data_IF_140714213266
#
_entry.id   IF_140714213266
#
_cell.length_a   1.000
_cell.length_b   1.000
_cell.length_c   1.000
_cell.angle_alpha   90.00
_cell.angle_beta   90.00
_cell.angle_gamma   90.00
#
_symmetry.space_group_name_H-M   'P 1'
#
loop_
_entity.id
_entity.type
_entity.pdbx_description
1 polymer ?
#
# COMPACT_ATOMS: atom_id res chain seq x y z
N UNK A 1 15.74 17.37 16.01
CA UNK A 1 15.07 17.03 14.53
C UNK A 1 15.94 18.13 13.78
N UNK A 2 16.56 17.83 12.82
CA UNK A 2 17.60 19.11 12.78
C UNK A 2 17.28 20.11 10.97
N UNK A 3 16.97 20.96 11.53
CA UNK A 3 16.47 22.35 10.34
C UNK A 3 16.66 21.66 8.86
N UNK A 4 17.96 20.69 8.26
CA UNK A 4 18.08 20.20 7.43
C UNK A 4 16.99 19.20 6.95
N UNK A 5 16.29 18.58 8.00
CA UNK A 5 15.43 17.22 7.95
C UNK A 5 14.14 17.90 7.73
N UNK A 6 13.67 18.97 8.26
CA UNK A 6 12.32 19.70 8.38
C UNK A 6 12.52 20.66 6.74
N UNK A 7 13.71 21.07 6.00
CA UNK A 7 13.46 21.70 5.00
C UNK A 7 13.61 20.56 3.65
N UNK A 8 14.01 19.35 4.23
CA UNK A 8 13.42 18.54 2.80
C UNK A 8 12.31 17.51 3.01
N UNK A 9 11.50 17.62 4.04
CA UNK A 9 10.39 17.42 4.09
C UNK A 9 9.35 18.63 3.93
N UNK A 10 9.34 19.95 3.87
CA UNK A 10 8.91 21.12 2.88
C UNK A 10 9.47 21.12 1.52
N UNK A 11 10.86 20.35 0.87
CA UNK A 11 10.71 20.42 -0.50
C UNK A 11 9.77 19.11 -0.89
N UNK A 12 9.65 17.66 -0.20
CA UNK A 12 8.75 16.82 -0.86
C UNK A 12 7.35 17.05 -1.17
N UNK A 13 6.72 18.20 -0.35
CA UNK A 13 5.24 19.09 -0.75
C UNK A 13 5.58 19.65 -2.08
N UNK A 14 5.21 19.06 -3.39
CA UNK A 14 4.82 19.70 -4.49
C UNK A 14 3.81 20.89 -3.82
N UNK A 15 3.87 22.15 -4.66
CA UNK A 15 2.95 23.03 -4.62
C UNK A 15 1.73 22.89 -4.78
N UNK A 16 0.75 22.90 -3.40
CA UNK A 16 -0.17 22.22 -3.25
C UNK A 16 -1.43 23.05 -4.65
N UNK A 17 -1.59 21.72 -5.37
CA UNK A 17 -2.80 21.94 -6.23
C UNK A 17 -4.10 22.44 -5.75
N UNK A 18 -4.41 23.28 -5.96
CA UNK A 18 -5.48 24.60 -5.47
C UNK A 18 -7.17 23.51 -5.26
N UNK A 19 -7.09 22.24 -5.30
CA UNK A 19 -7.89 21.24 -4.88
C UNK A 19 -8.05 20.47 -4.35
N UNK A 20 -8.84 20.43 -3.51
CA UNK A 20 -9.07 19.03 -2.37
C UNK A 20 -8.66 17.87 -2.61
N UNK A 21 -8.28 16.84 -2.32
CA UNK A 21 -7.52 15.23 -1.89
C UNK A 21 -9.27 15.11 -2.40
N UNK A 22 -8.74 13.94 -3.71
CA UNK A 22 -10.08 12.89 -3.74
C UNK A 22 -10.19 11.56 -3.49
N UNK A 23 -10.75 11.08 -2.72
CA UNK A 23 -10.70 9.55 -1.97
C UNK A 23 -11.03 8.70 -2.58
N UNK A 24 -12.07 9.18 -3.29
CA UNK A 24 -13.07 8.28 -4.05
C UNK A 24 -12.18 7.01 -5.23
N UNK A 25 -11.42 7.88 -5.79
CA UNK A 25 -10.20 7.33 -6.66
C UNK A 25 -9.16 5.78 -5.67
N UNK A 26 -8.81 6.50 -4.71
CA UNK A 26 -7.32 5.88 -4.02
C UNK A 26 -8.44 4.65 -3.09
N UNK A 27 -9.56 4.78 -2.77
CA UNK A 27 -10.50 3.99 -1.91
C UNK A 27 -11.11 2.89 -3.04
N UNK A 28 -11.87 2.69 -4.28
CA UNK A 28 -12.11 2.35 -4.80
C UNK A 28 -11.36 1.62 -5.74
N UNK A 29 -10.15 1.92 -6.16
CA UNK A 29 -8.60 1.39 -6.74
C UNK A 29 -8.29 0.28 -5.26
N UNK A 30 -7.77 0.51 -3.74
CA UNK A 30 -7.77 0.01 -3.06
C UNK A 30 -8.60 -0.86 -2.57
N UNK A 31 -9.63 -0.79 -2.66
CA UNK A 31 -10.58 -2.32 -2.44
C UNK A 31 -10.59 -3.42 -3.24
N UNK A 32 -10.31 -2.92 -4.48
CA UNK A 32 -10.32 -3.79 -5.88
C UNK A 32 -9.50 -4.25 -5.85
N UNK A 33 -8.22 -3.61 -5.80
CA UNK A 33 -6.37 -4.39 -5.46
C UNK A 33 -6.59 -5.43 -4.65
N UNK A 34 -7.27 -4.85 -3.33
CA UNK A 34 -7.32 -6.07 -2.31
C UNK A 34 -8.09 -7.45 -2.08
N UNK A 35 -9.19 -7.06 -3.01
CA UNK A 35 -10.16 -8.20 -3.70
C UNK A 35 -9.43 -9.21 -4.75
N UNK A 36 -8.69 -8.78 -5.59
CA UNK A 36 -8.06 -9.41 -6.41
C UNK A 36 -6.51 -10.22 -5.85
N UNK A 37 -5.95 -9.28 -4.95
CA UNK A 37 -5.06 -9.98 -4.16
C UNK A 37 -5.60 -10.88 -3.23
N UNK A 38 -6.73 -11.19 -2.50
CA UNK A 38 -7.16 -11.90 -1.85
C UNK A 38 -7.62 -13.06 -2.54
N UNK A 39 -8.43 -12.76 -3.82
CA UNK A 39 -8.58 -14.09 -4.17
C UNK A 39 -7.57 -14.70 -5.54
N UNK A 40 -6.92 -14.09 -5.59
CA UNK A 40 -5.50 -14.41 -5.58
C UNK A 40 -4.55 -14.96 -4.41
N UNK A 41 -4.24 -15.11 -3.48
CA UNK A 41 -4.05 -15.87 -2.34
C UNK A 41 -4.93 -17.12 -1.74
N UNK A 42 -6.09 -17.06 -1.80
CA UNK A 42 -6.80 -18.05 -1.94
C UNK A 42 -6.89 -18.78 -3.09
N UNK A 43 -6.37 -18.55 -4.22
CA UNK A 43 -6.05 -19.86 -5.31
C UNK A 43 -5.14 -19.99 -4.86
N UNK A 44 -3.45 -19.50 -5.00
CA UNK A 44 -2.31 -19.99 -4.97
C UNK A 44 -2.33 -20.59 -3.50
N UNK A 45 -2.91 -20.47 -2.35
CA UNK A 45 -2.86 -20.93 -0.85
C UNK A 45 -4.28 -21.11 -0.47
N UNK A 46 -5.04 -21.73 -0.83
CA UNK A 46 -5.92 -22.18 -0.11
C UNK A 46 -6.13 -22.67 1.31
N UNK A 47 -4.93 -22.73 2.04
CA UNK A 47 -4.57 -23.31 3.09
C UNK A 47 -4.04 -21.92 3.65
N UNK A 48 -4.67 -21.20 4.49
CA UNK A 48 -5.76 -21.34 5.02
C UNK A 48 -6.76 -20.23 4.70
N UNK A 49 -6.60 -19.86 3.54
CA UNK A 49 -7.35 -18.44 2.84
C UNK A 49 -8.91 -19.11 2.22
N UNK A 50 -8.65 -20.25 1.81
CA UNK A 50 -10.33 -20.85 1.27
C UNK A 50 -10.83 -22.11 1.75
N UNK A 51 -10.01 -22.88 2.78
CA UNK A 51 -10.80 -23.59 3.20
C UNK A 51 -12.17 -23.26 4.53
N UNK A 52 -13.36 -23.40 4.38
CA UNK A 52 -14.31 -22.90 4.56
C UNK A 52 -14.05 -23.24 6.82
N UNK A 53 -13.21 -23.98 6.61
CA UNK A 53 -13.30 -23.98 8.45
C UNK A 53 -12.25 -22.83 8.86
N UNK A 54 -11.56 -22.33 8.14
CA UNK A 54 -10.83 -21.23 8.41
C UNK A 54 -11.83 -19.78 8.26
N UNK A 55 -13.03 -19.99 7.39
CA UNK A 55 -13.66 -18.55 7.71
C UNK A 55 -14.10 -18.03 8.94
N UNK A 56 -13.29 -16.46 8.98
CA UNK A 56 -13.60 -15.94 9.86
C UNK A 56 -12.96 -16.64 11.37
N UNK A 57 -12.20 -17.60 11.65
CA UNK A 57 -11.15 -18.02 12.38
C UNK A 57 -10.37 -17.52 13.20
N UNK A 58 -9.94 -16.09 12.91
CA UNK A 58 -8.93 -15.61 13.37
C UNK A 58 -9.23 -14.20 13.26
N UNK A 59 -10.61 -13.56 13.39
CA UNK A 59 -11.34 -12.28 13.43
C UNK A 59 -11.02 -11.70 14.96
N UNK A 60 -11.46 -12.65 15.79
CA UNK A 60 -11.25 -12.85 17.16
C UNK A 60 -10.25 -12.75 17.66
N UNK A 61 -9.29 -13.19 17.35
CA UNK A 61 -7.40 -13.16 17.81
C UNK A 61 -6.78 -11.54 16.83
N UNK A 62 -7.44 -11.78 15.74
CA UNK A 62 -7.14 -10.43 15.39
C UNK A 62 -7.27 -9.15 15.67
N UNK A 63 -9.15 -8.74 16.88
CA UNK A 63 -9.89 -8.06 17.25
C UNK A 63 -8.74 -7.99 19.11
N UNK A 64 -8.24 -9.23 19.14
CA UNK A 64 -8.34 -9.19 21.17
C UNK A 64 -6.98 -9.53 21.41
N UNK A 65 -6.33 -9.83 20.69
CA UNK A 65 -4.67 -10.12 20.93
C UNK A 65 -3.96 -9.08 19.94
N UNK A 66 -2.62 -8.72 20.66
CA UNK A 66 -1.93 -8.19 20.21
C UNK A 66 -1.60 -8.73 18.53
N UNK A 67 -0.88 -7.56 17.65
CA UNK A 67 -0.56 -8.27 15.94
C UNK A 67 0.65 -9.17 16.24
N UNK A 68 1.12 -10.51 15.68
CA UNK A 68 1.85 -11.49 15.68
C UNK A 68 3.24 -11.04 15.33
N UNK A 69 3.94 -11.34 16.41
CA UNK A 69 5.36 -10.71 16.53
C UNK A 69 6.04 -11.89 16.92
N UNK A 70 6.63 -12.91 16.43
CA UNK A 70 6.95 -13.91 16.56
C UNK A 70 9.09 -13.67 16.10
N UNK A 71 9.78 -13.33 17.05
CA UNK A 71 11.25 -12.88 17.06
C UNK A 71 12.30 -14.23 17.07
N UNK A 72 11.53 -15.51 17.27
CA UNK A 72 12.52 -16.71 16.98
C UNK A 72 12.36 -17.42 15.39
N UNK A 73 11.68 -15.97 14.67
CA UNK A 73 11.59 -16.54 13.47
C UNK A 73 12.76 -15.58 12.53
N UNK A 74 13.24 -15.70 11.40
CA UNK A 74 13.95 -15.05 10.38
C UNK A 74 13.58 -13.30 10.49
N UNK A 75 14.73 -12.83 10.58
CA UNK A 75 14.16 -10.99 10.20
C UNK A 75 13.26 -10.69 8.76
N UNK A 76 11.90 -10.41 9.34
CA UNK A 76 10.79 -10.32 8.32
C UNK A 76 9.59 -11.19 8.16
N UNK A 77 9.99 -12.21 8.64
CA UNK A 77 9.44 -13.66 9.01
C UNK A 77 8.85 -13.21 10.05
N UNK A 78 7.94 -12.78 11.09
CA UNK A 78 7.63 -12.96 12.14
C UNK A 78 6.37 -13.18 12.51
N UNK A 79 5.51 -13.38 11.41
CA UNK A 79 4.16 -14.17 11.35
C UNK A 79 4.60 -15.82 10.70
N UNK A 80 5.61 -15.71 9.96
CA UNK A 80 5.67 -16.93 9.26
C UNK A 80 5.72 -17.47 7.69
N UNK A 81 5.27 -15.96 7.46
CA UNK A 81 5.36 -15.91 6.31
C UNK A 81 6.41 -15.61 5.47
N UNK A 82 7.10 -16.03 3.90
CA UNK A 82 8.27 -15.98 3.49
C UNK A 82 8.75 -14.34 3.28
N UNK A 83 9.89 -14.02 3.63
CA UNK A 83 10.43 -13.10 2.88
C UNK A 83 10.14 -12.39 1.84
N UNK A 84 9.64 -12.88 0.64
CA UNK A 84 9.31 -12.20 -0.57
C UNK A 84 8.01 -11.64 -0.43
N UNK A 85 7.13 -12.78 0.22
CA UNK A 85 5.44 -11.89 0.47
C UNK A 85 5.55 -10.57 1.72
N UNK A 86 6.37 -10.49 2.62
CA UNK A 86 6.45 -9.49 3.84
C UNK A 86 7.25 -8.97 2.98
N UNK A 87 8.09 -8.73 2.49
CA UNK A 87 9.17 -7.18 1.60
C UNK A 87 8.71 -6.88 0.45
N UNK A 88 8.55 -7.61 -0.67
CA UNK A 88 8.23 -6.87 -2.09
C UNK A 88 6.59 -7.29 -2.13
N UNK A 89 6.07 -8.06 -1.76
CA UNK A 89 4.31 -8.17 -1.88
C UNK A 89 4.01 -6.79 -0.63
N UNK A 90 4.06 -6.66 0.18
CA UNK A 90 3.80 -5.81 0.99
C UNK A 90 4.61 -4.41 0.41
N UNK A 91 5.75 -4.53 0.62
CA UNK A 91 6.45 -3.36 -0.05
C UNK A 91 5.37 -2.67 -1.14
N UNK A 92 5.44 -3.42 -2.44
CA UNK A 92 4.68 -3.08 -3.46
C UNK A 92 3.61 -2.46 -3.61
N UNK A 93 2.45 -3.37 -2.69
CA UNK A 93 1.34 -3.04 -1.91
C UNK A 93 1.23 -1.44 -1.41
N UNK A 94 2.20 -1.83 -0.35
CA UNK A 94 2.54 0.30 0.33
C UNK A 94 2.80 0.90 -0.66
N UNK A 95 3.34 0.65 -1.66
CA UNK A 95 4.44 1.68 -2.98
C UNK A 95 2.90 2.00 -3.08
N UNK A 96 1.94 1.21 -3.84
CA UNK A 96 0.69 1.71 -4.34
C UNK A 96 -0.31 2.25 -3.95
N UNK A 97 -0.81 1.72 -2.99
CA UNK A 97 -1.67 2.51 -1.55
C UNK A 97 -1.40 4.05 -1.70
N UNK A 98 0.24 4.23 -1.63
CA UNK A 98 0.86 5.33 -1.38
C UNK A 98 0.55 6.49 -2.84
N UNK A 99 1.03 5.74 -3.80
CA UNK A 99 1.17 6.57 -4.96
C UNK A 99 -0.14 7.05 -5.16
N UNK A 100 -1.36 6.21 -5.40
CA UNK A 100 -2.70 6.09 -5.70
C UNK A 100 -3.04 7.82 -4.93
N UNK A 101 -2.83 7.95 -3.48
CA UNK A 101 -3.32 8.73 -2.64
C UNK A 101 -2.22 10.31 -2.79
N UNK A 102 -1.07 10.01 -3.38
CA UNK A 102 -0.19 10.98 -4.13
C UNK A 102 -0.55 11.52 -5.05
N UNK A 103 -1.21 10.49 -5.97
CA UNK A 103 -1.74 11.35 -7.44
C UNK A 103 -3.03 11.74 -7.29
N UNK A 104 -3.77 11.71 -6.29
CA UNK A 104 -4.88 12.02 -5.54
C UNK A 104 -4.77 13.11 -4.64
N UNK A 105 -4.32 13.95 -4.89
CA UNK A 105 -3.49 15.17 -4.04
C UNK A 105 -3.60 15.28 -2.14
N UNK A 106 -3.01 14.00 -1.93
CA UNK A 106 -2.97 13.60 -0.22
C UNK A 106 -1.85 14.44 0.49
N UNK A 107 -0.92 14.60 -0.39
CA UNK A 107 0.27 15.14 0.23
C UNK A 107 1.37 14.29 0.37
N UNK A 108 2.06 14.33 1.28
CA UNK A 108 3.15 13.42 1.93
C UNK A 108 2.38 11.89 3.31
N UNK A 109 1.83 13.34 3.78
CA UNK A 109 1.83 13.03 5.51
C UNK A 109 0.20 11.98 4.83
N UNK A 110 -0.79 12.67 4.30
CA UNK A 110 -2.42 12.14 4.07
C UNK A 110 -1.60 10.69 3.44
N UNK A 111 -1.20 10.87 2.41
CA UNK A 111 -0.73 9.61 1.49
C UNK A 111 0.10 8.63 2.48
N UNK A 112 0.70 8.78 3.21
CA UNK A 112 1.21 7.91 4.02
C UNK A 112 0.13 7.75 5.28
N UNK A 113 -0.61 8.20 5.90
CA UNK A 113 -2.10 7.84 6.67
C UNK A 113 -2.56 7.18 5.92
N UNK A 114 -2.84 7.26 4.33
CA UNK A 114 -3.72 6.34 3.75
C UNK A 114 -3.12 4.93 3.32
N UNK A 115 -2.25 4.77 2.90
CA UNK A 115 -1.45 3.59 3.10
C UNK A 115 -1.47 2.73 4.31
N UNK A 116 -1.30 3.83 5.67
CA UNK A 116 -1.30 2.87 6.95
C UNK A 116 -2.48 2.35 7.27
N UNK A 117 -3.71 3.23 6.98
CA UNK A 117 -4.91 2.91 7.07
C UNK A 117 -5.40 1.54 6.49
N UNK A 118 -4.92 2.07 5.45
CA UNK A 118 -5.24 0.80 4.40
C UNK A 118 -4.61 -0.79 4.48
N UNK A 119 -3.57 -0.25 4.67
CA UNK A 119 -2.13 -1.26 5.49
C UNK A 119 -3.46 -2.09 6.69
N UNK A 120 -3.66 -1.19 7.48
CA UNK A 120 -3.83 -2.24 8.67
C UNK A 120 -5.75 -2.40 7.67
N UNK A 121 -6.35 -2.00 7.04
CA UNK A 121 -7.38 -3.03 6.11
C UNK A 121 -7.53 -4.14 5.90
N UNK A 122 -6.30 -4.39 5.14
CA UNK A 122 -5.76 -5.29 4.56
C UNK A 122 -5.82 -6.45 5.83
N UNK A 123 -4.89 -6.51 6.79
CA UNK A 123 -4.71 -7.20 8.14
C UNK A 123 -5.46 -7.79 8.47
N UNK A 124 -6.54 -6.34 8.88
CA UNK A 124 -7.47 -6.90 10.26
C UNK A 124 -9.11 -7.48 9.11
N UNK A 125 -8.84 -6.91 7.96
CA UNK A 125 -10.02 -6.53 7.06
C UNK A 125 -9.92 -8.32 5.96
N UNK A 126 -8.98 -8.31 5.44
CA UNK A 126 -8.55 -9.12 4.85
C UNK A 126 -8.15 -10.69 4.78
N UNK A 127 -7.07 -9.89 5.22
CA UNK A 127 -6.40 -11.16 5.63
C UNK A 127 -6.59 -12.17 7.47
N UNK A 128 -7.00 -11.02 8.15
CA UNK A 128 -7.91 -11.76 9.75
C UNK A 128 -8.72 -12.97 9.19
N UNK A 129 -9.24 -13.47 8.25
CA UNK A 129 -9.87 -14.27 7.57
C UNK A 129 -8.92 -15.65 7.77
N UNK A 130 -7.80 -16.03 7.40
CA UNK A 130 -6.70 -16.94 7.56
C UNK A 130 -6.01 -17.00 8.76
N UNK A 131 -5.25 -15.75 8.90
CA UNK A 131 -3.70 -15.64 9.74
C UNK A 131 -3.84 -13.82 10.75
N UNK A 132 -3.46 -14.47 12.20
CA UNK A 132 -3.29 -12.74 12.89
C UNK A 132 -2.71 -11.88 12.16
N UNK A 133 -3.06 -11.03 12.28
CA UNK A 133 -2.73 -9.63 11.53
C UNK A 133 -0.79 -9.29 11.88
N UNK A 134 -0.33 -9.36 11.38
CA UNK A 134 1.26 -9.20 11.46
C UNK A 134 1.94 -8.05 12.02
N UNK A 135 2.21 -7.92 12.89
CA UNK A 135 2.76 -6.56 13.17
C UNK A 135 4.24 -6.11 12.37
N UNK A 136 4.99 -6.73 11.66
CA UNK A 136 5.57 -6.58 10.55
C UNK A 136 5.03 -5.59 9.27
N UNK A 137 4.16 -6.03 9.24
CA UNK A 137 3.62 -5.46 7.53
C UNK A 137 2.38 -4.35 8.21
N UNK A 138 1.95 -4.24 9.35
CA UNK A 138 1.30 -2.98 10.11
C UNK A 138 2.26 -1.75 9.48
N UNK A 139 3.67 -2.02 9.75
CA UNK A 139 5.11 -0.91 10.16
C UNK A 139 5.49 -0.99 8.89
N UNK A 140 6.09 -1.88 8.09
CA UNK A 140 6.88 -2.01 6.69
C UNK A 140 6.02 -1.72 5.68
N UNK A 141 4.87 -2.11 5.47
CA UNK A 141 3.93 -1.64 4.09
C UNK A 141 3.86 -0.18 4.34
N UNK A 142 2.90 0.59 5.23
CA UNK A 142 3.67 2.06 5.15
C UNK A 142 4.88 2.66 4.45
N UNK A 143 5.75 2.47 5.46
CA UNK A 143 7.48 2.78 5.20
C UNK A 143 7.45 2.66 3.73
N UNK A 144 7.42 1.43 3.51
CA UNK A 144 7.94 1.21 2.74
C UNK A 144 6.88 1.91 0.79
N UNK A 145 5.54 2.63 1.20
CA UNK A 145 4.47 3.32 0.61
C UNK A 145 5.63 4.37 0.57
N UNK A 146 6.01 5.19 1.61
CA UNK A 146 6.43 6.45 1.47
C UNK A 146 7.78 6.35 0.63
N UNK A 147 8.91 5.00 0.69
CA UNK A 147 10.33 5.13 -0.15
C UNK A 147 9.94 4.87 -0.96
N UNK A 148 9.17 3.83 -1.31
CA UNK A 148 8.69 3.62 -3.04
C UNK A 148 7.54 4.53 -3.94
N UNK A 149 6.60 5.01 -3.21
CA UNK A 149 5.64 5.61 -3.47
C UNK A 149 6.10 6.87 -4.17
N UNK A 150 6.39 7.50 -3.07
CA UNK A 150 7.09 8.91 -3.40
C UNK A 150 7.93 8.97 -4.42
N UNK A 151 9.09 8.15 -4.54
CA UNK A 151 9.98 7.84 -5.44
C UNK A 151 9.65 7.53 -7.49
N UNK A 152 8.38 6.87 -7.21
CA UNK A 152 7.47 6.98 -8.45
C UNK A 152 6.77 7.60 -8.31
N UNK A 153 6.22 8.34 -7.97
CA UNK A 153 5.30 9.99 -7.69
C UNK A 153 5.93 10.87 -8.18
N UNK A 154 7.58 11.34 -7.91
CA UNK A 154 8.28 11.88 -8.78
C UNK A 154 8.91 11.38 -9.86
N UNK A 155 9.04 10.61 -9.98
CA UNK A 155 9.31 10.29 -11.69
C UNK A 155 8.27 10.55 -12.46
N UNK A 156 7.25 9.88 -12.21
CA UNK A 156 5.67 10.18 -13.13
C UNK A 156 5.24 12.07 -12.93
N UNK A 157 6.12 12.66 -12.30
CA UNK A 157 5.50 13.86 -12.88
C UNK A 157 6.74 14.67 -13.41
N UNK A 158 7.87 14.14 -13.15
CA UNK A 158 9.06 14.31 -13.92
C UNK A 158 8.77 14.33 -15.07
N UNK A 159 8.16 13.04 -15.76
CA UNK A 159 8.50 12.90 -17.36
C UNK A 159 6.43 13.00 -17.92
N UNK A 160 6.13 13.73 -17.24
CA UNK A 160 4.49 14.00 -17.49
C UNK A 160 4.25 14.82 -18.58
N UNK A 161 5.01 16.27 -19.02
CA UNK A 161 5.59 16.74 -20.26
C UNK A 161 6.20 16.40 -21.07
N UNK A 162 7.07 15.00 -21.19
CA UNK A 162 7.77 14.84 -22.11
C UNK A 162 7.77 13.68 -22.71
N UNK A 163 7.30 14.13 -24.14
CA UNK A 163 6.90 13.27 -24.86
C UNK A 163 7.41 11.51 -25.53
N UNK A 164 8.46 11.85 -25.46
CA UNK A 164 9.59 11.22 -26.08
C UNK A 164 9.73 9.58 -24.61
N UNK A 165 9.50 10.11 -23.47
CA UNK A 165 9.82 9.34 -22.34
C UNK A 165 8.05 9.10 -21.71
N UNK A 166 7.30 8.77 -22.38
CA UNK A 166 5.89 8.97 -21.92
C UNK A 166 5.71 7.63 -21.10
N UNK A 167 6.35 6.31 -22.05
CA UNK A 167 5.83 4.84 -21.76
C UNK A 167 6.75 4.88 -20.15
N UNK A 168 7.74 5.91 -19.32
CA UNK A 168 8.37 5.78 -17.94
C UNK A 168 7.09 5.47 -16.96
N UNK A 169 5.79 6.40 -17.35
CA UNK A 169 4.58 6.66 -16.72
C UNK A 169 4.05 5.59 -16.55
N UNK A 170 3.80 4.52 -17.71
CA UNK A 170 3.12 3.56 -17.71
C UNK A 170 3.74 2.64 -16.99
N UNK A 171 5.30 2.54 -16.79
CA UNK A 171 6.36 1.58 -16.00
C UNK A 171 6.29 1.84 -14.34
N UNK A 172 5.92 2.91 -13.81
CA UNK A 172 5.80 3.71 -12.65
C UNK A 172 4.61 3.49 -12.02
N UNK A 173 3.49 3.59 -13.33
CA UNK A 173 1.91 4.18 -12.81
C UNK A 173 1.07 3.50 -13.63
N UNK A 174 1.25 2.07 -13.93
CA UNK A 174 0.71 1.28 -14.94
C UNK A 174 -1.01 1.23 -14.73
N UNK A 175 -1.74 1.35 -13.28
CA UNK A 175 -2.51 1.12 -12.55
C UNK A 175 -3.02 2.60 -13.40
N UNK A 176 -2.85 3.92 -12.31
CA UNK A 176 -3.12 5.51 -12.87
C UNK A 176 -3.55 5.47 -14.18
N UNK A 177 -2.54 4.83 -14.92
CA UNK A 177 -2.79 5.45 -16.78
C UNK A 177 -3.66 4.64 -17.03
N UNK A 178 -4.01 3.25 -16.25
CA UNK A 178 -5.41 2.95 -16.62
C UNK A 178 -6.65 3.46 -16.37
N UNK A 179 -6.32 4.16 -15.07
CA UNK A 179 -7.71 4.83 -14.54
C UNK A 179 -7.72 6.50 -14.78
N UNK A 180 -6.82 7.06 -15.62
CA UNK A 180 -6.95 8.21 -16.33
C UNK A 180 -7.36 8.33 -17.52
N UNK A 181 -6.85 6.89 -18.17
CA UNK A 181 -7.77 6.80 -19.75
C UNK A 181 -9.17 6.47 -19.62
N UNK A 182 -9.50 6.15 -18.27
CA UNK A 182 -11.01 5.47 -18.13
C UNK A 182 -11.65 7.22 -17.43
N UNK A 183 -10.83 8.17 -17.26
CA UNK A 183 -11.68 9.54 -16.95
C UNK A 183 -11.27 9.89 -15.41
N UNK A 184 -10.87 9.10 -14.55
CA UNK A 184 -10.15 9.85 -13.74
C UNK A 184 -9.34 11.02 -13.41
N UNK A 185 -9.95 11.72 -12.00
CA UNK A 185 -9.22 13.35 -12.34
C UNK A 185 -7.85 13.27 -11.56
N UNK A 186 -7.71 12.12 -11.39
CA UNK A 186 -6.17 11.81 -10.70
C UNK A 186 -5.38 10.91 -11.05
#
# INVERSE_FOLDING_TARGET
>A
MTPAALLALTQLEAPAENRAPDIVVPAVHSLALMTVMRATASYLWPDPFSKPQYFAAHYEEAFTMPPKFDRSQPFMQWDGDNLLINVVGHGLFGSELYLRARQCRFGVVGSFAFAAATSALWEYGFEANGVRPSAQDLVFTPLAGIALGEARYFVHRATKDVRHVEWVRWVVDPFGEIERAAGTGC
#
